data_IF_352673030932
#
_entry.id   IF_352673030932
#
_cell.length_a   1.000
_cell.length_b   1.000
_cell.length_c   1.000
_cell.angle_alpha   90.00
_cell.angle_beta   90.00
_cell.angle_gamma   90.00
#
_symmetry.space_group_name_H-M   'P 1'
#
loop_
_entity.id
_entity.type
_entity.pdbx_description
1 polymer ?
#
# COMPACT_ATOMS: atom_id res chain seq x y z
N UNK A 1 5.40 6.64 26.10
CA UNK A 1 4.57 6.61 25.24
C UNK A 1 3.57 7.58 25.58
N UNK A 2 3.04 8.58 24.85
CA UNK A 2 2.04 9.10 25.17
C UNK A 2 0.17 8.28 24.97
N UNK A 3 -0.43 7.72 25.81
CA UNK A 3 -1.63 7.24 26.06
C UNK A 3 -2.31 7.67 24.82
N UNK A 4 -3.02 6.94 23.92
CA UNK A 4 -4.06 7.30 22.90
C UNK A 4 -5.37 7.51 23.70
N UNK A 5 -5.69 9.14 23.69
CA UNK A 5 -7.11 9.30 24.74
C UNK A 5 -8.32 8.89 24.17
N UNK A 6 -9.23 8.27 24.62
CA UNK A 6 -10.75 7.93 24.11
C UNK A 6 -10.41 6.61 23.41
N UNK A 7 -9.15 5.64 23.26
CA UNK A 7 -9.05 4.62 22.59
C UNK A 7 -10.56 3.81 22.58
N UNK A 8 -11.04 3.43 23.65
CA UNK A 8 -12.37 2.74 23.33
C UNK A 8 -13.58 3.36 23.43
N UNK A 9 -13.35 4.56 23.42
CA UNK A 9 -14.50 5.10 22.45
C UNK A 9 -14.46 4.80 21.11
N UNK A 10 -13.44 4.23 20.79
CA UNK A 10 -13.34 3.58 18.99
C UNK A 10 -13.88 2.76 18.34
N UNK A 11 -13.42 1.65 19.59
CA UNK A 11 -13.96 0.44 20.13
C UNK A 11 -15.25 -0.03 19.92
N UNK A 12 -15.56 1.08 21.11
CA UNK A 12 -17.25 1.35 21.27
C UNK A 12 -17.85 1.75 20.34
N UNK A 13 -17.79 2.45 19.81
CA UNK A 13 -17.91 2.92 17.72
C UNK A 13 -18.24 2.14 16.78
N UNK A 14 -17.50 1.02 16.81
CA UNK A 14 -17.14 -0.15 15.81
C UNK A 14 -17.67 -0.71 15.82
N UNK A 15 -18.22 -1.55 16.82
CA UNK A 15 -18.91 -2.34 17.51
C UNK A 15 -20.37 -2.21 17.30
N UNK A 16 -20.85 -0.89 17.88
CA UNK A 16 -22.06 -0.14 17.52
C UNK A 16 -22.74 -0.12 16.16
N UNK A 17 -21.35 0.53 15.25
CA UNK A 17 -21.70 0.20 13.28
C UNK A 17 -21.95 -1.06 13.12
N UNK A 18 -20.90 -1.75 13.53
CA UNK A 18 -20.96 -2.99 13.08
C UNK A 18 -22.36 -4.14 13.48
N UNK A 19 -22.84 -3.68 14.50
CA UNK A 19 -24.10 -4.45 15.25
C UNK A 19 -25.27 -3.51 14.43
N UNK A 20 -25.42 -2.30 14.00
CA UNK A 20 -26.65 -1.87 13.34
C UNK A 20 -26.64 -1.45 11.63
N UNK A 21 -25.19 -2.06 11.53
CA UNK A 21 -25.26 -2.54 9.93
C UNK A 21 -25.42 -1.15 8.94
N UNK A 22 -23.88 0.15 9.60
CA UNK A 22 -24.45 1.51 9.09
C UNK A 22 -22.78 1.41 8.43
N UNK A 23 -22.75 0.82 6.55
CA UNK A 23 -21.50 1.34 5.93
C UNK A 23 -20.81 2.46 5.98
N UNK A 24 -22.02 2.82 5.68
CA UNK A 24 -21.60 4.82 5.30
C UNK A 24 -20.79 5.51 6.50
N UNK A 25 -21.57 5.12 7.47
CA UNK A 25 -20.78 5.61 8.70
C UNK A 25 -19.40 4.82 9.23
N UNK A 26 -19.41 3.83 8.91
CA UNK A 26 -18.12 2.57 9.14
C UNK A 26 -17.30 3.39 8.34
N UNK A 27 -17.16 3.49 6.57
CA UNK A 27 -16.27 4.07 5.65
C UNK A 27 -16.19 5.41 6.07
N UNK A 28 -16.74 6.66 6.52
CA UNK A 28 -16.36 7.61 7.03
C UNK A 28 -15.15 7.78 8.16
N UNK A 29 -16.02 7.05 9.35
CA UNK A 29 -14.83 6.85 10.61
C UNK A 29 -13.18 6.30 10.14
N UNK A 30 -13.48 5.43 9.00
CA UNK A 30 -12.21 4.69 8.94
C UNK A 30 -11.18 6.01 7.75
N UNK A 31 -12.07 6.85 7.03
CA UNK A 31 -11.67 7.83 6.53
C UNK A 31 -11.11 9.20 7.85
N UNK A 32 -11.48 9.04 8.52
CA UNK A 32 -11.30 9.94 9.90
C UNK A 32 -10.11 9.44 10.56
N UNK A 33 -10.26 8.39 11.07
CA UNK A 33 -8.87 7.84 11.70
C UNK A 33 -7.30 7.88 10.58
N UNK A 34 -7.84 7.45 8.87
CA UNK A 34 -6.68 7.72 8.29
C UNK A 34 -6.46 9.37 7.99
N UNK A 35 -7.02 10.23 8.08
CA UNK A 35 -6.36 11.03 7.83
C UNK A 35 -5.53 11.81 9.32
N UNK A 36 -5.89 11.62 10.41
CA UNK A 36 -5.35 11.67 11.81
C UNK A 36 -3.94 10.59 11.87
N UNK A 37 -4.03 9.82 11.43
CA UNK A 37 -2.64 8.59 10.85
C UNK A 37 -1.68 9.40 9.98
N UNK A 38 -2.17 9.76 9.10
CA UNK A 38 -1.49 10.66 8.01
C UNK A 38 -1.26 12.10 8.79
N UNK A 39 -1.62 12.55 9.64
CA UNK A 39 -1.08 13.56 10.02
C UNK A 39 -0.19 13.34 11.27
N UNK A 40 0.19 12.66 11.86
CA UNK A 40 0.72 12.22 13.06
C UNK A 40 2.15 11.84 12.42
N UNK A 41 3.06 12.83 13.30
CA UNK A 41 4.27 12.47 12.65
C UNK A 41 5.45 12.27 13.74
N UNK A 42 5.62 11.91 14.88
CA UNK A 42 6.42 11.93 16.07
C UNK A 42 6.03 10.48 17.08
N UNK A 43 4.70 10.36 17.33
CA UNK A 43 4.90 9.35 18.00
C UNK A 43 4.00 8.20 17.06
N UNK A 44 4.22 6.96 16.93
CA UNK A 44 4.12 5.85 16.28
C UNK A 44 3.13 4.89 16.96
N UNK A 45 2.99 5.19 18.31
CA UNK A 45 1.80 4.54 18.97
C UNK A 45 0.20 4.71 18.84
N UNK A 46 -0.01 5.70 18.32
CA UNK A 46 -1.62 5.87 17.69
C UNK A 46 -1.62 5.30 16.91
N UNK A 47 -0.36 5.10 15.41
CA UNK A 47 -0.29 4.50 14.49
C UNK A 47 -0.89 2.78 14.55
N UNK A 48 0.30 2.41 15.74
CA UNK A 48 0.63 1.10 15.74
C UNK A 48 -1.44 0.47 16.24
N UNK A 49 -1.66 1.05 17.49
CA UNK A 49 -2.66 1.14 17.80
C UNK A 49 -3.83 1.36 16.88
N UNK A 50 -3.91 1.90 15.78
CA UNK A 50 -4.85 1.90 15.03
C UNK A 50 -4.51 0.93 13.59
N UNK A 51 -3.47 1.06 13.76
CA UNK A 51 -3.15 -0.66 13.05
C UNK A 51 -3.84 -2.05 13.60
N UNK A 52 -3.59 -2.34 14.34
CA UNK A 52 -4.22 -3.48 15.59
C UNK A 52 -5.96 -3.43 15.66
N UNK A 53 -6.55 -2.09 15.40
CA UNK A 53 -7.76 -2.39 15.46
C UNK A 53 -8.43 -2.78 14.19
N UNK A 54 -7.63 -1.64 13.11
CA UNK A 54 -7.62 -1.89 11.31
C UNK A 54 -8.04 -3.72 11.11
N UNK A 55 -6.99 -4.43 11.98
CA UNK A 55 -7.34 -5.06 11.30
C UNK A 55 -8.02 -6.40 12.25
N UNK A 56 -8.05 -5.91 13.64
CA UNK A 56 -9.10 -6.80 14.32
C UNK A 56 -10.99 -6.21 13.60
N UNK A 57 -10.97 -5.13 13.38
CA UNK A 57 -12.34 -4.36 12.65
C UNK A 57 -12.58 -5.10 10.95
N UNK A 58 -11.21 -5.51 10.41
CA UNK A 58 -11.44 -5.28 9.24
C UNK A 58 -11.34 -4.18 8.51
N UNK A 59 -10.91 -3.18 8.84
CA UNK A 59 -10.75 -1.49 8.19
C UNK A 59 -9.43 -1.37 7.13
N UNK A 60 -9.98 -2.22 6.07
CA UNK A 60 -8.86 -2.44 5.08
C UNK A 60 -7.76 -1.20 4.54
N UNK A 61 -8.69 -0.25 4.20
CA UNK A 61 -8.08 1.12 3.46
C UNK A 61 -7.47 1.76 4.61
N UNK A 62 -7.75 1.71 6.32
CA UNK A 62 -6.81 1.88 7.43
C UNK A 62 -5.67 1.15 7.65
N UNK A 63 -5.82 0.01 7.78
CA UNK A 63 -4.83 -1.19 7.39
C UNK A 63 -3.64 -0.68 6.67
N UNK A 64 -3.80 -1.00 5.16
CA UNK A 64 -3.03 -0.08 4.65
C UNK A 64 -2.31 1.06 4.64
N UNK A 65 -3.15 2.13 4.58
CA UNK A 65 -2.26 3.67 5.51
C UNK A 65 -1.61 3.44 6.56
N UNK A 66 -1.91 3.18 7.93
CA UNK A 66 -1.31 3.13 8.67
C UNK A 66 -0.04 2.04 8.47
N UNK A 67 -0.47 0.67 7.86
CA UNK A 67 0.71 -0.26 7.45
C UNK A 67 1.99 0.84 6.28
N UNK A 68 1.19 2.04 5.77
CA UNK A 68 2.12 2.42 4.90
C UNK A 68 3.43 3.62 5.56
N UNK A 69 2.67 4.09 6.83
CA UNK A 69 3.22 5.10 7.46
C UNK A 69 4.34 4.37 8.47
N UNK A 70 3.85 2.98 9.01
CA UNK A 70 5.40 2.60 9.58
C UNK A 70 6.04 1.85 8.96
N UNK A 71 5.62 1.27 7.51
CA UNK A 71 6.86 1.09 7.00
C UNK A 71 7.67 2.48 6.35
N UNK A 72 7.19 3.74 5.87
CA UNK A 72 8.42 4.96 5.39
C UNK A 72 9.03 4.92 6.83
N UNK A 73 8.16 5.06 8.15
CA UNK A 73 9.07 4.70 9.81
C UNK A 73 10.30 3.85 9.03
N UNK A 74 10.08 2.79 9.07
CA UNK A 74 11.25 1.65 9.34
C UNK A 74 12.05 1.72 8.62
N UNK A 75 11.77 2.06 7.00
CA UNK A 75 12.99 2.42 6.03
C UNK A 75 13.60 3.42 6.08
N UNK A 76 13.12 4.60 6.90
CA UNK A 76 13.70 5.98 7.25
C UNK A 76 14.68 5.52 8.46
N UNK A 77 14.93 4.61 8.61
CA UNK A 77 15.67 4.46 10.19
C UNK A 77 16.51 3.54 9.52
N UNK A 78 17.84 4.04 10.49
CA UNK A 78 19.28 4.10 10.01
C UNK A 78 19.72 2.41 10.01
N UNK A 79 18.88 1.47 10.93
CA UNK A 79 18.74 -0.29 10.97
C UNK A 79 17.24 -0.38 11.35
N UNK A 80 16.98 -0.84 9.88
CA UNK A 80 15.65 -1.36 9.42
C UNK A 80 15.01 -2.49 10.16
N UNK A 81 15.85 -3.60 9.99
CA UNK A 81 15.52 -4.46 10.43
C UNK A 81 15.45 -5.02 12.38
N UNK A 82 16.14 -3.76 12.64
CA UNK A 82 15.98 -3.66 14.07
C UNK A 82 14.76 -3.03 14.44
N UNK A 83 14.30 -2.03 13.76
CA UNK A 83 12.99 -1.40 13.87
C UNK A 83 12.09 -2.37 13.56
N UNK A 84 11.69 -3.32 12.63
CA UNK A 84 10.70 -4.37 12.74
C UNK A 84 10.67 -4.48 13.75
N UNK A 85 11.86 -5.77 14.34
CA UNK A 85 11.88 -6.25 15.57
C UNK A 85 10.97 -5.56 16.74
N UNK A 86 11.73 -4.01 17.23
CA UNK A 86 10.89 -3.21 17.83
C UNK A 86 9.04 -2.84 17.79
N UNK A 87 8.92 -2.42 16.58
CA UNK A 87 7.65 -2.55 16.14
C UNK A 87 7.24 -3.71 16.67
N UNK A 88 7.66 -5.16 16.45
CA UNK A 88 6.65 -6.03 16.78
C UNK A 88 6.50 -6.69 18.10
N UNK A 89 7.57 -6.06 18.94
CA UNK A 89 7.37 -5.92 20.21
C UNK A 89 5.82 -5.09 20.94
N UNK A 90 6.15 -4.12 20.27
CA UNK A 90 5.42 -2.72 20.96
C UNK A 90 4.36 -3.29 20.32
N UNK A 91 3.58 -3.93 19.36
CA UNK A 91 2.29 -4.28 18.76
C UNK A 91 2.18 -5.68 19.67
N UNK A 92 2.69 -6.44 19.67
CA UNK A 92 2.26 -7.67 21.03
C UNK A 92 2.17 -7.00 22.19
N UNK A 93 2.65 -6.20 22.99
CA UNK A 93 2.04 -5.55 24.30
C UNK A 93 1.16 -4.61 23.89
N UNK A 94 0.45 -3.82 23.20
CA UNK A 94 -0.33 -3.24 22.83
C UNK A 94 -1.43 -3.99 22.71
N UNK A 95 -1.40 -4.99 21.74
CA UNK A 95 -2.39 -6.23 21.37
C UNK A 95 -3.37 -6.70 22.78
N UNK A 96 -2.08 -6.75 23.50
CA UNK A 96 -2.51 -7.60 25.19
C UNK A 96 -2.72 -6.48 25.90
N UNK A 97 -2.66 -5.24 25.96
CA UNK A 97 -3.35 -4.34 26.63
C UNK A 97 -4.94 -3.59 26.12
N UNK A 98 -4.80 -4.16 24.76
CA UNK A 98 -6.14 -4.03 23.89
C UNK A 98 -7.22 -5.00 24.70
N UNK A 99 -6.33 -6.74 24.62
CA UNK A 99 -7.38 -7.59 24.64
C UNK A 99 -7.57 -7.80 26.04
N UNK A 100 -6.72 -6.90 27.24
CA UNK A 100 -7.75 -6.66 28.41
C UNK A 100 -8.23 -5.94 29.49
N UNK A 101 -8.60 -5.31 28.34
CA UNK A 101 -9.40 -4.43 28.06
C UNK A 101 -11.26 -4.25 27.70
N UNK A 102 -10.94 -5.71 26.69
CA UNK A 102 -12.04 -6.10 25.99
C UNK A 102 -12.78 -7.36 27.10
N UNK A 103 -13.87 -7.25 26.70
CA UNK A 103 -14.59 -8.55 27.19
C UNK A 103 -14.15 -10.14 26.52
N UNK A 104 -13.80 -11.02 27.06
CA UNK A 104 -13.47 -12.09 26.80
C UNK A 104 -14.07 -12.78 25.56
N UNK A 105 -14.04 -12.79 24.66
CA UNK A 105 -14.99 -13.28 23.62
C UNK A 105 -14.32 -14.67 22.97
N UNK A 106 -14.81 -15.83 22.76
CA UNK A 106 -13.87 -16.98 22.56
C UNK A 106 -13.81 -17.02 20.99
N UNK A 107 -14.68 -15.95 20.43
CA UNK A 107 -15.17 -15.98 18.56
C UNK A 107 -13.59 -14.91 18.21
N UNK A 108 -13.25 -13.92 19.01
CA UNK A 108 -12.14 -13.04 18.33
C UNK A 108 -11.22 -13.71 18.33
N UNK A 109 -10.29 -13.32 16.94
CA UNK A 109 -9.15 -13.98 17.06
C UNK A 109 -7.99 -13.55 18.44
N UNK A 110 -7.25 -14.37 18.29
CA UNK A 110 -6.09 -14.49 19.18
C UNK A 110 -5.57 -13.58 18.91
N UNK A 111 -4.76 -12.73 20.26
CA UNK A 111 -3.85 -11.59 20.01
C UNK A 111 -2.29 -11.95 19.47
N UNK A 112 -2.16 -13.28 19.66
CA UNK A 112 -0.84 -13.63 18.90
C UNK A 112 -0.83 -13.73 16.79
N UNK A 113 -2.10 -14.07 16.63
CA UNK A 113 -3.09 -14.05 15.37
C UNK A 113 -2.74 -13.17 14.59
N UNK A 114 -3.25 -11.96 14.95
CA UNK A 114 -3.59 -11.07 14.99
C UNK A 114 -2.21 -9.83 14.78
N UNK A 115 -1.57 -9.85 15.81
CA UNK A 115 -0.10 -9.50 15.78
C UNK A 115 0.70 -10.25 14.55
N UNK A 116 0.70 -11.56 14.44
CA UNK A 116 1.75 -12.80 13.34
C UNK A 116 1.32 -12.16 11.77
N UNK A 117 -0.03 -11.66 11.70
CA UNK A 117 -0.97 -11.17 10.55
C UNK A 117 -0.41 -10.15 10.06
N UNK A 118 -0.21 -8.85 11.29
CA UNK A 118 0.27 -7.56 10.83
C UNK A 118 1.52 -7.45 11.01
N UNK A 119 2.31 -8.19 11.18
CA UNK A 119 4.24 -8.33 11.07
C UNK A 119 4.38 -9.07 9.54
N UNK A 120 3.86 -9.65 9.19
CA UNK A 120 4.18 -10.54 8.38
C UNK A 120 3.72 -9.82 6.85
N UNK A 121 3.00 -8.84 7.54
CA UNK A 121 2.37 -7.86 6.21
C UNK A 121 3.16 -6.58 5.89
N UNK A 122 3.76 -6.06 7.12
CA UNK A 122 4.84 -5.40 7.30
C UNK A 122 6.01 -5.63 6.62
N UNK A 123 6.43 -6.63 7.15
CA UNK A 123 7.18 -7.78 6.67
C UNK A 123 7.69 -7.45 5.07
N UNK A 124 6.66 -8.09 4.55
CA UNK A 124 6.39 -8.07 3.41
C UNK A 124 6.40 -7.05 2.27
N UNK A 125 5.56 -5.83 2.74
CA UNK A 125 5.40 -4.75 2.09
C UNK A 125 6.80 -3.90 2.60
N UNK A 126 7.56 -3.80 3.45
CA UNK A 126 8.78 -3.35 3.86
C UNK A 126 9.96 -3.83 2.79
N UNK A 127 10.36 -5.37 2.17
CA UNK A 127 11.02 -5.66 1.34
C UNK A 127 10.31 -5.45 0.23
N UNK A 128 9.25 -5.33 -0.13
CA UNK A 128 8.95 -4.91 -1.54
C UNK A 128 9.27 -3.22 -1.87
N UNK A 129 8.93 -1.89 -0.86
CA UNK A 129 9.56 -0.94 -0.95
C UNK A 129 10.79 -0.53 -1.48
N UNK A 130 11.46 -1.50 -0.37
CA UNK A 130 12.91 -1.48 -0.27
C UNK A 130 13.52 -1.58 -2.10
N UNK A 131 13.04 -2.99 -2.46
CA UNK A 131 13.49 -3.78 -4.28
C UNK A 131 13.23 -2.18 -4.79
N UNK A 132 12.20 -1.56 -4.93
CA UNK A 132 11.72 -0.98 -5.61
C UNK A 132 12.47 0.46 -5.70
N UNK A 133 12.44 1.19 -4.46
CA UNK A 133 13.57 2.15 -4.26
C UNK A 133 14.57 1.93 -4.67
N UNK A 134 15.75 0.80 -4.73
CA UNK A 134 16.65 0.46 -5.05
C UNK A 134 17.09 0.56 -6.23
N UNK A 135 15.68 -0.56 -7.26
CA UNK A 135 15.87 -0.39 -8.63
C UNK A 135 15.64 0.64 -9.55
N UNK A 136 15.69 1.62 -9.24
CA UNK A 136 15.91 3.06 -9.87
C UNK A 136 17.27 3.96 -9.66
N UNK A 137 18.44 2.90 -9.21
CA UNK A 137 19.54 3.29 -9.17
C UNK A 137 19.96 2.93 -10.58
N UNK A 138 20.43 4.65 -11.58
CA UNK A 138 21.13 4.07 -12.74
C UNK A 138 22.71 3.41 -12.73
N UNK A 139 22.51 1.77 -12.83
CA UNK A 139 24.01 1.49 -12.79
C UNK A 139 24.79 2.15 -14.15
N UNK A 140 25.46 3.20 -13.66
CA UNK A 140 26.81 3.75 -14.17
C UNK A 140 27.38 2.37 -14.68
N UNK A 141 27.88 1.94 -16.08
CA UNK A 141 29.47 1.29 -16.31
C UNK A 141 28.87 -0.22 -16.13
N UNK A 142 27.99 -0.78 -17.12
CA UNK A 142 28.80 -2.43 -17.40
C UNK A 142 29.10 -2.25 -18.72
N UNK A 143 30.26 -2.35 -18.97
CA UNK A 143 30.97 -2.03 -20.62
C UNK A 143 30.17 -3.42 -21.45
N UNK A 144 29.84 -3.48 -22.44
CA UNK A 144 29.07 -4.58 -23.40
C UNK A 144 30.62 -5.08 -23.91
N UNK A 145 30.23 -6.49 -24.71
CA UNK A 145 30.98 -7.02 -25.13
C UNK A 145 30.76 -7.08 -27.03
N UNK A 146 31.43 -6.41 -27.60
CA UNK A 146 31.11 -5.96 -29.01
C UNK A 146 31.40 -7.93 -29.43
N UNK A 147 29.95 -8.17 -30.54
CA UNK A 147 29.72 -8.86 -30.94
C UNK A 147 29.65 -8.67 -32.37
N UNK A 148 31.12 -8.48 -33.20
CA UNK A 148 31.12 -8.75 -34.71
C UNK A 148 30.34 -9.77 -35.15
N UNK A 149 29.52 -9.52 -36.05
CA UNK A 149 29.13 -10.86 -37.16
C UNK A 149 29.83 -10.93 -38.26
N UNK A 150 30.41 -12.03 -38.78
CA UNK A 150 31.32 -12.39 -39.92
C UNK A 150 30.17 -12.10 -41.06
N UNK A 151 30.83 -11.06 -42.37
CA UNK A 151 30.38 -10.76 -43.42
C UNK A 151 30.26 -11.86 -44.48
N UNK A 152 29.22 -11.83 -45.34
CA UNK A 152 28.77 -12.93 -46.66
C UNK A 152 27.84 -12.33 -47.56
N UNK A 153 28.27 -11.75 -48.71
CA UNK A 153 27.69 -11.50 -50.03
C UNK A 153 26.65 -10.82 -50.16
N UNK A 154 26.96 -9.57 -50.79
CA UNK A 154 25.62 -9.32 -52.09
C UNK A 154 25.20 -10.11 -53.41
N UNK A 155 24.74 -9.42 -54.34
CA UNK A 155 23.04 -9.47 -54.71
C UNK A 155 22.35 -10.26 -55.77
N UNK A 156 21.27 -9.60 -55.78
CA UNK A 156 20.48 -10.25 -57.21
C UNK A 156 19.49 -11.18 -56.95
N UNK A 157 18.54 -11.15 -57.27
CA UNK A 157 17.92 -10.29 -58.54
C UNK A 157 16.13 -10.62 -58.55
N UNK A 158 15.36 -9.77 -59.61
CA UNK A 158 13.93 -8.89 -59.14
C UNK A 158 12.97 -10.24 -59.30
N UNK A 159 12.25 -9.54 -58.66
CA UNK A 159 10.15 -10.31 -59.02
C UNK A 159 9.78 -11.51 -57.85
N UNK A 160 8.65 -11.12 -57.23
CA UNK A 160 7.47 -10.51 -57.32
C UNK A 160 6.45 -10.44 -56.51
N UNK A 161 5.61 -9.57 -56.45
CA UNK A 161 4.58 -9.55 -55.81
C UNK A 161 4.12 -9.32 -54.33
N UNK A 162 4.16 -8.29 -54.22
CA UNK A 162 2.69 -7.66 -53.07
C UNK A 162 2.29 -7.51 -51.41
N UNK A 163 2.90 -6.51 -50.89
CA UNK A 163 2.54 -6.48 -49.39
C UNK A 163 1.28 -6.45 -49.07
N UNK A 164 0.99 -7.20 -48.03
CA UNK A 164 0.01 -6.98 -46.69
C UNK A 164 -0.36 -5.50 -46.60
N UNK A 165 -1.39 -4.45 -46.34
CA UNK A 165 -1.58 -3.11 -45.52
C UNK A 165 -1.30 -3.06 -44.33
N UNK A 166 0.13 -2.77 -43.77
CA UNK A 166 0.79 -2.17 -42.74
C UNK A 166 -0.36 -1.03 -42.48
N UNK A 167 -1.21 -1.64 -41.21
CA UNK A 167 -1.60 -0.63 -40.30
C UNK A 167 -0.70 0.25 -39.24
N UNK A 168 -1.26 1.55 -39.82
CA UNK A 168 0.56 2.73 -39.12
C UNK A 168 0.02 1.91 -37.17
N UNK A 169 1.77 2.25 -37.24
CA UNK A 169 1.73 1.48 -36.04
C UNK A 169 1.24 3.29 -34.63
N UNK A 170 0.15 3.23 -33.83
CA UNK A 170 -0.15 4.38 -33.16
C UNK A 170 0.97 4.53 -31.99
N UNK A 171 1.58 5.41 -32.21
CA UNK A 171 2.21 5.79 -30.81
C UNK A 171 1.97 6.23 -29.94
N UNK A 172 2.51 5.49 -28.90
CA UNK A 172 1.63 5.22 -27.38
C UNK A 172 1.34 6.63 -26.62
N UNK A 173 1.87 8.07 -26.76
CA UNK A 173 1.51 9.21 -26.06
C UNK A 173 1.29 10.17 -27.89
N UNK A 174 -0.03 9.88 -28.05
CA UNK A 174 -1.10 11.19 -28.65
C UNK A 174 -2.34 10.91 -28.02
N UNK A 175 -2.75 12.21 -27.09
CA UNK A 175 -3.82 12.42 -26.80
C UNK A 175 -5.25 12.20 -27.88
N UNK A 176 -6.03 11.20 -28.16
CA UNK A 176 -6.99 10.97 -28.91
C UNK A 176 -8.22 11.84 -28.33
N UNK A 177 -8.28 12.98 -29.29
CA UNK A 177 -9.35 14.03 -29.34
C UNK A 177 -10.79 13.18 -29.26
N UNK A 178 -11.21 12.78 -28.63
CA UNK A 178 -12.89 12.45 -28.48
C UNK A 178 -13.84 13.76 -28.47
N UNK A 179 -14.49 13.54 -29.94
CA UNK A 179 -15.28 14.79 -29.30
C UNK A 179 -16.59 14.28 -28.97
N UNK A 180 -16.33 14.98 -27.19
CA UNK A 180 -17.58 15.48 -26.39
C UNK A 180 -19.15 15.41 -26.96
N UNK A 181 -19.90 14.12 -26.66
CA UNK A 181 -21.22 13.70 -26.99
C UNK A 181 -21.76 14.74 -26.07
N UNK A 182 -21.53 15.32 -25.34
CA UNK A 182 -21.76 15.98 -24.58
C UNK A 182 -22.19 17.27 -24.55
N UNK A 183 -23.75 18.10 -24.61
CA UNK A 183 -24.04 19.33 -25.47
C UNK A 183 -24.38 20.02 -23.60
N UNK A 184 -23.28 20.83 -23.43
CA UNK A 184 -23.33 21.99 -21.90
C UNK A 184 -24.79 22.99 -22.33
N UNK A 185 -25.65 22.40 -21.69
CA UNK A 185 -26.74 23.44 -21.07
C UNK A 185 -26.11 24.76 -20.77
N UNK A 186 -26.39 25.97 -21.14
CA UNK A 186 -25.99 27.47 -20.24
C UNK A 186 -27.37 27.75 -20.03
N UNK A 187 -27.37 27.84 -18.39
CA UNK A 187 -28.84 28.25 -17.85
C UNK A 187 -28.59 30.25 -18.37
N UNK A 188 -29.06 30.29 -18.42
CA UNK A 188 -29.64 31.84 -18.88
C UNK A 188 -29.83 32.73 -17.63
#
# INVERSE_FOLDING_TARGET
MKEVQYFEDFIALLEGIGQAHIPPLRKEIERFICREVMSESTDSAFTKKMLLLAERYSLDVLKMVASGVLVDQIIAHSNPPGELVNISHELKRMASEINDSLPTDPTTPTEEILVGSVVEDLQSLTRRVRRVSLSHSPSSTTTSPSSTPPGGATPTDESALSPAPIVPTARPFEPAVTPSRFKRIELA
#
